data_IF_857131444643
#
_entry.id   IF_857131444643
#
_cell.length_a   1.000
_cell.length_b   1.000
_cell.length_c   1.000
_cell.angle_alpha   90.00
_cell.angle_beta   90.00
_cell.angle_gamma   90.00
#
_symmetry.space_group_name_H-M   'P 1'
#
loop_
_entity.id
_entity.type
_entity.pdbx_description
1 polymer ?
#
# COMPACT_ATOMS: atom_id res chain seq x y z
N UNK A 1 -20.57 -0.97 70.52
CA UNK A 1 -20.79 -0.15 69.54
C UNK A 1 -20.11 -0.90 68.08
N UNK A 2 -20.61 -0.85 67.46
CA UNK A 2 -20.50 -1.58 66.09
C UNK A 2 -19.22 -1.73 65.03
N UNK A 3 -18.50 -2.75 64.67
CA UNK A 3 -17.63 -3.19 63.90
C UNK A 3 -17.98 -2.94 62.45
N UNK A 4 -17.03 -2.25 61.81
CA UNK A 4 -17.30 -1.47 59.84
C UNK A 4 -16.90 -2.60 59.67
N UNK A 5 -17.58 -3.60 58.72
CA UNK A 5 -16.82 -4.35 58.02
C UNK A 5 -17.59 -3.92 56.47
N UNK A 6 -17.02 -4.29 54.96
CA UNK A 6 -17.20 -4.30 54.13
C UNK A 6 -17.33 -2.73 53.21
N UNK A 7 -16.88 -2.69 52.29
CA UNK A 7 -16.60 -3.52 50.79
C UNK A 7 -15.27 -2.65 50.27
N UNK A 8 -14.47 -3.45 49.59
CA UNK A 8 -13.52 -3.15 48.50
C UNK A 8 -14.51 -3.55 47.03
N UNK A 9 -14.90 -2.65 46.22
CA UNK A 9 -15.33 -3.46 44.86
C UNK A 9 -15.17 -2.06 44.61
N UNK A 10 -13.81 -1.92 44.22
CA UNK A 10 -13.29 -1.52 42.87
C UNK A 10 -13.56 -3.09 41.93
N UNK A 11 -14.28 -2.91 40.79
CA UNK A 11 -14.11 -3.81 39.24
C UNK A 11 -14.83 -2.76 38.45
N UNK A 12 -13.62 -2.40 37.69
CA UNK A 12 -14.48 -3.01 35.76
C UNK A 12 -15.40 -1.66 35.09
N UNK A 13 -14.64 -0.63 35.14
CA UNK A 13 -14.16 -0.43 33.77
C UNK A 13 -14.73 -1.16 31.95
N UNK A 14 -15.89 -0.87 32.22
CA UNK A 14 -16.68 -1.20 31.07
C UNK A 14 -15.84 -0.29 29.55
N UNK A 15 -14.86 -1.21 29.16
CA UNK A 15 -14.14 -0.94 28.12
C UNK A 15 -14.80 -0.99 27.11
N UNK A 16 -15.62 -0.69 26.67
CA UNK A 16 -16.75 -0.78 24.97
C UNK A 16 -15.32 -1.35 23.95
N UNK A 17 -15.67 -2.48 23.54
CA UNK A 17 -14.81 -3.05 22.22
C UNK A 17 -15.15 -2.47 20.89
N UNK A 18 -14.39 -1.08 20.71
CA UNK A 18 -14.17 -0.49 19.73
C UNK A 18 -13.09 -1.72 18.77
N UNK A 19 -13.27 -2.65 18.45
CA UNK A 19 -12.38 -3.92 17.52
C UNK A 19 -12.74 -3.80 16.12
N UNK A 20 -12.81 -2.81 15.88
CA UNK A 20 -12.98 -2.76 14.10
C UNK A 20 -11.38 -2.43 13.14
N UNK A 21 -10.26 -2.65 14.22
CA UNK A 21 -9.04 -1.79 13.40
C UNK A 21 -8.25 -2.90 13.87
N UNK A 22 -8.41 -4.19 13.99
CA UNK A 22 -7.27 -4.96 14.14
C UNK A 22 -7.26 -6.27 13.45
N UNK A 23 -8.36 -6.23 12.34
CA UNK A 23 -8.39 -7.30 11.11
C UNK A 23 -7.93 -6.69 9.74
N UNK A 24 -7.64 -4.85 10.00
CA UNK A 24 -7.01 -4.57 8.55
C UNK A 24 -5.48 -4.24 8.95
N UNK A 25 -5.03 -4.07 10.69
CA UNK A 25 -3.63 -4.64 10.68
C UNK A 25 -3.02 -6.10 10.76
N UNK A 26 -3.84 -6.80 10.17
CA UNK A 26 -2.92 -8.34 10.53
C UNK A 26 -2.54 -8.73 8.77
N UNK A 27 -3.46 -8.10 7.92
CA UNK A 27 -3.65 -8.17 6.37
C UNK A 27 -2.53 -7.69 5.88
N UNK A 28 -2.14 -5.65 6.34
CA UNK A 28 -1.19 -4.94 5.96
C UNK A 28 -0.01 -5.54 6.67
N UNK A 29 -0.02 -6.14 8.21
CA UNK A 29 1.19 -6.60 8.47
C UNK A 29 2.00 -7.95 7.60
N UNK A 30 1.36 -8.28 6.52
CA UNK A 30 1.74 -9.22 6.35
C UNK A 30 2.29 -9.14 4.58
N UNK A 31 1.85 -8.00 4.28
CA UNK A 31 2.68 -7.54 3.17
C UNK A 31 4.24 -7.00 3.49
N UNK A 32 5.13 -6.92 2.33
CA UNK A 32 6.64 -6.51 2.30
C UNK A 32 5.93 -4.84 2.24
N UNK A 33 7.05 -4.41 2.69
CA UNK A 33 7.08 -2.73 2.67
C UNK A 33 6.97 -2.39 1.18
N UNK A 34 7.82 -2.74 0.60
CA UNK A 34 7.73 -2.20 -0.96
C UNK A 34 6.89 -2.23 -1.56
N UNK A 35 5.50 -3.30 -1.16
CA UNK A 35 4.32 -3.77 -1.52
C UNK A 35 3.21 -2.23 -0.69
N UNK A 36 3.55 -2.12 0.19
CA UNK A 36 2.98 -0.87 1.13
C UNK A 36 3.17 -0.24 0.49
N UNK A 37 4.80 0.38 -0.10
CA UNK A 37 5.24 1.75 -0.73
C UNK A 37 4.14 2.07 -1.55
N UNK A 38 4.06 0.88 -2.74
CA UNK A 38 3.70 0.88 -4.06
C UNK A 38 2.35 1.47 -3.56
N UNK A 39 1.72 0.75 -2.94
CA UNK A 39 0.18 0.76 -3.01
C UNK A 39 -0.25 2.46 -2.13
N UNK A 40 0.56 2.89 -1.37
CA UNK A 40 0.76 4.20 -0.90
C UNK A 40 0.93 4.73 -2.05
N UNK A 41 1.85 4.90 -2.68
CA UNK A 41 2.01 5.85 -3.59
C UNK A 41 1.03 5.76 -5.12
N UNK A 42 0.51 4.80 -5.31
CA UNK A 42 -1.10 4.66 -5.73
C UNK A 42 -2.20 5.35 -5.50
N UNK A 43 -2.41 5.34 -4.13
CA UNK A 43 -3.64 5.67 -3.31
C UNK A 43 -3.25 7.29 -3.80
N UNK A 44 -1.72 7.85 -3.53
CA UNK A 44 -1.47 8.99 -3.37
C UNK A 44 -1.79 10.04 -4.59
N UNK A 45 -2.71 9.42 -5.71
CA UNK A 45 -2.49 9.75 -6.91
C UNK A 45 -4.00 10.31 -6.49
N UNK A 46 -4.77 10.17 -5.85
CA UNK A 46 -6.01 10.93 -5.63
C UNK A 46 -6.20 12.11 -4.52
N UNK A 47 -4.88 12.19 -4.17
CA UNK A 47 -4.59 13.46 -3.07
C UNK A 47 -4.70 14.67 -4.57
N UNK A 48 -5.30 15.71 -3.68
CA UNK A 48 -5.43 16.98 -4.38
C UNK A 48 -4.18 17.77 -5.47
N UNK A 49 -2.88 17.41 -5.18
CA UNK A 49 -1.71 18.06 -5.31
C UNK A 49 -1.39 17.46 -6.89
N UNK A 50 -1.81 15.62 -6.44
CA UNK A 50 -1.72 14.99 -7.57
C UNK A 50 -2.76 14.22 -8.28
N UNK A 51 -3.72 14.98 -8.57
CA UNK A 51 -4.69 14.82 -9.19
C UNK A 51 -4.37 15.37 -10.80
N UNK A 52 -4.99 15.09 -11.70
CA UNK A 52 -4.78 15.69 -13.03
C UNK A 52 -5.08 16.66 -12.85
N UNK A 53 -4.46 17.55 -13.50
CA UNK A 53 -4.42 19.27 -13.94
C UNK A 53 -5.28 19.70 -14.98
N UNK A 54 -6.53 20.93 -15.61
CA UNK A 54 -7.19 20.79 -16.70
C UNK A 54 -6.40 20.64 -17.65
N UNK A 55 -4.81 21.20 -17.69
CA UNK A 55 -4.19 20.62 -19.08
C UNK A 55 -4.24 19.41 -19.65
N UNK A 56 -3.47 18.75 -18.32
CA UNK A 56 -3.51 17.04 -18.53
C UNK A 56 -4.81 16.18 -19.07
N UNK A 57 -6.01 16.84 -18.09
CA UNK A 57 -7.12 16.42 -18.63
C UNK A 57 -7.43 16.48 -20.31
N UNK A 58 -7.39 18.12 -20.57
CA UNK A 58 -7.91 18.74 -21.90
C UNK A 58 -6.45 17.77 -23.24
N UNK A 59 -5.59 17.65 -22.86
CA UNK A 59 -4.20 16.62 -23.97
C UNK A 59 -4.52 15.36 -23.86
N UNK A 60 -4.91 14.51 -22.63
CA UNK A 60 -5.15 13.09 -22.08
C UNK A 60 -5.88 12.50 -23.57
N UNK A 61 -5.38 12.02 -24.18
CA UNK A 61 -5.85 11.35 -25.49
C UNK A 61 -6.18 9.48 -24.97
N UNK A 62 -5.63 9.24 -24.18
CA UNK A 62 -6.01 8.06 -23.36
C UNK A 62 -6.46 8.08 -22.16
N UNK A 63 -7.15 6.62 -21.35
CA UNK A 63 -7.18 6.35 -19.94
C UNK A 63 -5.93 6.30 -19.30
N UNK A 64 -4.71 6.37 -19.95
CA UNK A 64 -3.62 6.36 -19.15
C UNK A 64 -3.30 7.90 -18.26
N UNK A 65 -2.40 7.16 -17.53
CA UNK A 65 -1.49 8.55 -16.78
C UNK A 65 -1.15 9.99 -17.35
N UNK A 66 -1.46 10.91 -16.92
CA UNK A 66 0.13 11.75 -18.06
C UNK A 66 1.09 11.20 -17.28
N UNK A 67 2.49 12.09 -17.73
CA UNK A 67 3.74 11.58 -17.23
C UNK A 67 4.24 12.21 -16.30
N UNK A 68 3.98 13.30 -16.00
CA UNK A 68 3.98 13.80 -14.27
C UNK A 68 3.09 12.38 -13.34
N UNK A 69 1.84 12.10 -13.32
CA UNK A 69 1.28 11.54 -12.66
C UNK A 69 2.18 9.95 -12.87
N UNK A 70 2.59 9.18 -13.86
CA UNK A 70 3.30 8.46 -13.97
C UNK A 70 4.88 8.29 -13.04
N UNK A 71 5.27 9.96 -12.93
CA UNK A 71 6.88 9.99 -12.30
C UNK A 71 6.37 9.91 -10.68
N UNK A 72 5.48 10.12 -9.57
CA UNK A 72 4.90 9.85 -9.13
C UNK A 72 5.32 8.78 -8.67
N UNK A 73 4.83 7.68 -9.37
CA UNK A 73 4.83 5.98 -9.38
C UNK A 73 6.21 5.68 -9.13
N UNK A 74 7.22 5.65 -10.23
CA UNK A 74 7.85 5.64 -10.61
C UNK A 74 8.82 5.01 -9.34
N UNK A 75 9.14 6.02 -8.52
CA UNK A 75 10.04 5.21 -7.72
C UNK A 75 10.02 4.57 -6.67
N UNK A 76 8.53 4.27 -6.45
CA UNK A 76 8.18 3.11 -5.56
C UNK A 76 7.94 1.85 -6.46
N UNK A 77 7.74 2.24 -8.02
CA UNK A 77 7.58 0.98 -8.86
C UNK A 77 9.13 -0.06 -9.03
N UNK A 78 10.14 0.86 -8.74
CA UNK A 78 11.69 0.08 -8.94
C UNK A 78 11.79 -0.36 -8.18
N UNK A 79 11.18 0.05 -6.73
CA UNK A 79 11.60 -0.35 -5.72
C UNK A 79 10.79 -1.70 -5.30
N UNK A 80 9.38 -1.77 -5.45
CA UNK A 80 8.72 -3.03 -5.82
C UNK A 80 10.17 -4.14 -6.62
N UNK A 81 9.86 -3.93 -7.97
CA UNK A 81 10.64 -4.64 -9.12
C UNK A 81 12.27 -5.14 -8.08
N UNK A 82 12.71 -4.07 -7.65
CA UNK A 82 14.33 -4.81 -7.24
C UNK A 82 13.83 -5.39 -5.72
N UNK A 83 12.69 -5.52 -5.17
CA UNK A 83 12.27 -6.61 -4.61
C UNK A 83 12.21 -8.37 -4.56
N UNK A 84 12.10 -8.32 -5.73
CA UNK A 84 12.61 -9.38 -6.86
C UNK A 84 13.26 -9.97 -6.80
N UNK A 85 14.80 -9.50 -6.77
CA UNK A 85 16.24 -9.37 -7.07
C UNK A 85 17.06 -8.76 -8.26
N UNK A 86 15.65 -8.71 -8.98
CA UNK A 86 15.96 -7.79 -10.27
C UNK A 86 17.08 -6.48 -10.38
N UNK A 87 18.31 -6.30 -10.99
CA UNK A 87 19.31 -5.94 -11.15
C UNK A 87 18.58 -4.03 -11.84
N UNK A 88 19.42 -3.23 -11.28
CA UNK A 88 19.68 -1.85 -12.32
C UNK A 88 19.54 -2.32 -13.37
N UNK A 89 20.65 -2.97 -14.38
CA UNK A 89 20.92 -3.14 -15.51
C UNK A 89 19.39 -4.01 -16.15
N UNK A 90 19.25 -5.19 -15.64
CA UNK A 90 18.30 -6.21 -16.00
C UNK A 90 16.86 -5.09 -16.12
N UNK A 91 16.49 -4.12 -15.58
CA UNK A 91 15.53 -2.78 -15.24
C UNK A 91 15.90 -2.43 -16.78
N UNK A 92 16.86 -1.45 -16.04
CA UNK A 92 17.18 -0.88 -18.12
C UNK A 92 17.06 -1.70 -18.94
N UNK A 93 17.69 -2.96 -19.28
CA UNK A 93 17.37 -3.57 -20.54
C UNK A 93 16.44 -4.40 -20.84
N UNK A 94 15.30 -4.58 -19.94
CA UNK A 94 14.06 -4.94 -20.02
C UNK A 94 12.89 -3.30 -20.33
N UNK A 95 13.19 -2.47 -19.84
CA UNK A 95 12.21 -1.48 -19.99
C UNK A 95 12.35 -0.30 -20.59
N UNK A 96 13.65 -0.20 -21.04
CA UNK A 96 14.68 0.88 -21.58
C UNK A 96 14.45 2.24 -21.19
N UNK A 97 14.16 2.31 -20.04
CA UNK A 97 13.57 3.52 -19.11
C UNK A 97 12.33 3.90 -19.36
N UNK A 98 11.70 2.90 -20.50
CA UNK A 98 9.87 3.66 -20.45
C UNK A 98 9.13 3.20 -19.55
N UNK A 99 8.47 4.36 -18.88
CA UNK A 99 7.80 4.43 -17.96
C UNK A 99 6.50 3.58 -17.59
N UNK A 100 6.22 3.17 -18.78
CA UNK A 100 4.56 2.08 -19.29
C UNK A 100 5.31 0.92 -18.90
N UNK A 101 6.19 0.74 -19.47
CA UNK A 101 7.21 -0.34 -18.91
C UNK A 101 7.42 -0.74 -17.20
N UNK A 102 7.93 -0.10 -16.77
CA UNK A 102 8.71 -0.24 -15.79
C UNK A 102 7.07 -0.25 -14.85
N UNK A 103 6.24 0.61 -15.17
CA UNK A 103 4.74 0.22 -14.08
C UNK A 103 4.10 -0.57 -14.66
N UNK A 104 4.19 -1.18 -16.26
CA UNK A 104 3.31 -2.56 -16.17
C UNK A 104 4.17 -3.24 -15.75
N UNK A 105 5.58 -3.30 -15.30
CA UNK A 105 6.35 -4.92 -14.85
C UNK A 105 6.36 -4.83 -13.24
N UNK A 106 5.86 -3.44 -12.64
CA UNK A 106 5.61 -3.41 -10.74
C UNK A 106 3.92 -3.94 -10.82
N UNK A 107 3.49 -3.52 -11.58
CA UNK A 107 1.92 -4.29 -11.27
C UNK A 107 2.21 -5.65 -11.57
N UNK A 108 2.59 -6.48 -12.57
CA UNK A 108 2.78 -7.75 -12.19
C UNK A 108 3.34 -8.19 -11.03
N UNK A 109 4.61 -7.59 -10.83
CA UNK A 109 5.16 -7.83 -9.19
C UNK A 109 4.03 -7.58 -7.87
N UNK A 110 3.15 -6.73 -8.31
CA UNK A 110 2.89 -6.21 -6.90
C UNK A 110 1.48 -7.86 -7.11
N UNK A 111 0.70 -7.78 -8.08
CA UNK A 111 -0.28 -9.16 -8.28
C UNK A 111 0.88 -10.78 -8.08
N UNK A 112 1.79 -10.72 -8.29
CA UNK A 112 2.30 -12.19 -8.08
C UNK A 112 2.70 -12.08 -6.56
N UNK A 113 2.64 -11.06 -5.58
CA UNK A 113 2.85 -10.86 -4.11
C UNK A 113 1.85 -11.11 -3.37
N UNK A 114 0.72 -10.61 -3.91
CA UNK A 114 -0.60 -10.45 -3.49
C UNK A 114 -0.89 -11.64 -3.18
N UNK A 115 -1.19 -12.40 -4.31
CA UNK A 115 -1.72 -13.96 -4.94
C UNK A 115 -0.77 -14.63 -3.75
N UNK A 116 0.21 -14.71 -3.70
CA UNK A 116 0.84 -15.29 -3.06
C UNK A 116 0.44 -15.09 -1.26
N UNK A 117 0.65 -14.36 -0.89
CA UNK A 117 -0.06 -13.56 0.67
C UNK A 117 -1.25 -14.27 0.82
N UNK A 118 -1.79 -14.04 -0.04
CA UNK A 118 -3.62 -14.57 -0.11
C UNK A 118 -3.88 -16.00 -0.14
N UNK A 119 -2.62 -16.70 -0.87
CA UNK A 119 -2.56 -18.41 -0.97
C UNK A 119 -2.04 -18.84 0.76
N UNK A 120 -1.67 -18.05 1.68
CA UNK A 120 -1.21 -18.61 2.99
C UNK A 120 -2.26 -19.05 3.91
N UNK A 121 -2.30 -20.06 4.39
CA UNK A 121 -3.69 -20.67 5.41
C UNK A 121 -3.56 -19.95 6.55
N UNK A 122 -4.71 -19.37 6.79
CA UNK A 122 -5.01 -18.60 7.55
C UNK A 122 -4.84 -19.76 9.10
N UNK A 123 -3.99 -20.16 9.64
CA UNK A 123 -3.82 -21.41 10.89
C UNK A 123 -3.81 -20.33 12.36
#
# INVERSE_FOLDING_TARGET
>A
MKTKLAYVMMLALSISCNNESTAMSTIEARKSPEVLNFERSVKSLSNPENRATPEEIRHQKSLELSDRRKDILIPSALELIKSTGASDQEITNTTHGDRDKILTWAVKVYNDKISKTNSIPQN
#
